data_IF_596558016491
#
_entry.id   IF_596558016491
#
_cell.length_a   1.000
_cell.length_b   1.000
_cell.length_c   1.000
_cell.angle_alpha   90.00
_cell.angle_beta   90.00
_cell.angle_gamma   90.00
#
_symmetry.space_group_name_H-M   'P 1'
#
loop_
_entity.id
_entity.type
_entity.pdbx_description
1 polymer ?
#
# COMPACT_ATOMS: atom_id res chain seq x y z
N UNK A 1 4.49 1.77 -10.35
CA UNK A 1 5.29 0.82 -8.89
C UNK A 1 6.28 1.67 -8.96
N UNK A 2 6.23 1.46 -7.14
CA UNK A 2 7.93 1.68 -6.48
C UNK A 2 7.50 1.86 -4.87
N UNK A 3 8.63 2.39 -4.44
CA UNK A 3 8.84 2.69 -3.42
C UNK A 3 8.10 4.04 -2.68
N UNK A 4 7.70 4.33 -1.71
CA UNK A 4 7.09 5.80 -1.08
C UNK A 4 8.60 6.90 -1.37
N UNK A 5 7.74 7.79 -2.04
CA UNK A 5 8.45 8.76 -1.93
C UNK A 5 9.64 9.58 -3.29
N UNK A 6 9.62 8.64 -4.12
CA UNK A 6 9.95 8.45 -5.66
C UNK A 6 9.50 9.20 -6.48
N UNK A 7 8.60 9.79 -6.15
CA UNK A 7 7.91 11.03 -7.57
C UNK A 7 6.92 9.85 -7.99
N UNK A 8 6.71 9.11 -7.95
CA UNK A 8 5.50 8.09 -8.68
C UNK A 8 4.33 8.86 -9.29
N UNK A 9 3.76 9.92 -8.02
CA UNK A 9 2.40 11.30 -8.24
C UNK A 9 3.00 12.00 -9.22
N UNK A 10 3.89 12.44 -9.70
CA UNK A 10 4.32 13.44 -10.70
C UNK A 10 4.55 12.30 -11.68
N UNK A 11 4.78 11.74 -12.29
CA UNK A 11 5.47 11.07 -13.25
C UNK A 11 3.80 10.45 -13.63
N UNK A 12 2.64 9.88 -12.78
CA UNK A 12 1.81 9.17 -13.32
C UNK A 12 0.93 10.37 -13.67
N UNK A 13 1.15 11.97 -13.23
CA UNK A 13 0.21 12.92 -14.00
C UNK A 13 0.84 13.43 -14.79
N UNK A 14 1.98 13.58 -15.13
CA UNK A 14 2.92 13.92 -16.42
C UNK A 14 2.47 12.68 -18.41
N UNK A 15 2.26 11.35 -17.38
CA UNK A 15 1.66 10.31 -18.45
C UNK A 15 0.65 10.96 -18.48
N UNK A 16 -0.05 10.97 -17.49
CA UNK A 16 -1.42 11.17 -18.03
C UNK A 16 -2.20 12.00 -18.75
N UNK A 17 -0.94 13.26 -18.72
CA UNK A 17 -0.91 14.17 -19.89
C UNK A 17 -1.33 14.12 -21.09
N UNK A 18 0.00 13.54 -21.38
CA UNK A 18 0.83 12.85 -22.63
C UNK A 18 -0.08 11.55 -23.22
N UNK A 19 -0.83 10.52 -22.40
CA UNK A 19 -1.23 9.64 -23.39
C UNK A 19 -2.69 9.99 -22.84
N UNK A 20 -3.28 11.00 -22.52
CA UNK A 20 -5.18 11.14 -22.40
C UNK A 20 -5.70 10.11 -21.05
N UNK A 21 -4.86 9.72 -20.05
CA UNK A 21 -5.34 8.71 -19.26
C UNK A 21 -5.95 9.43 -18.37
N UNK A 22 -6.84 8.12 -17.23
CA UNK A 22 -7.44 8.57 -16.01
C UNK A 22 -6.09 7.83 -15.15
N UNK A 23 -6.30 8.34 -14.12
CA UNK A 23 -5.28 7.36 -12.74
C UNK A 23 -6.36 6.60 -12.07
N UNK A 24 -5.67 6.07 -11.44
CA UNK A 24 -6.11 5.02 -10.32
C UNK A 24 -5.79 5.03 -9.28
N UNK A 25 -5.83 5.02 -8.30
CA UNK A 25 -4.91 5.08 -6.89
C UNK A 25 -4.68 3.25 -6.47
N UNK A 26 -3.31 3.05 -6.29
CA UNK A 26 -3.24 1.73 -5.79
C UNK A 26 -1.90 1.88 -4.14
N UNK A 27 -2.83 2.44 -3.30
CA UNK A 27 -2.54 2.47 -2.02
C UNK A 27 -3.88 1.86 -0.75
N UNK A 28 -3.90 1.09 -0.27
CA UNK A 28 -4.80 0.42 0.83
C UNK A 28 -4.38 1.86 1.55
N UNK A 29 -4.11 3.01 2.08
CA UNK A 29 -4.58 3.69 2.66
C UNK A 29 -5.21 5.11 2.26
N UNK A 30 -4.70 5.20 1.25
CA UNK A 30 -5.12 6.86 0.23
C UNK A 30 -6.84 6.55 -0.29
N UNK A 31 -7.15 5.28 0.11
CA UNK A 31 -8.76 4.93 0.20
C UNK A 31 -9.53 5.76 0.75
N UNK A 32 -8.90 5.98 2.07
CA UNK A 32 -9.64 6.05 3.36
C UNK A 32 -9.58 7.99 3.64
N UNK A 33 -10.85 8.47 3.39
CA UNK A 33 -11.37 9.85 3.61
C UNK A 33 -10.33 10.24 5.11
N UNK A 34 -9.72 11.43 4.90
CA UNK A 34 -9.40 12.29 5.74
C UNK A 34 -7.70 11.74 5.87
N UNK A 35 -7.24 10.85 5.58
CA UNK A 35 -6.02 10.36 6.10
C UNK A 35 -5.21 10.69 4.42
N UNK A 36 -4.96 12.07 4.72
CA UNK A 36 -4.29 12.81 3.93
C UNK A 36 -3.24 12.76 3.66
N UNK A 37 -2.30 13.43 5.00
CA UNK A 37 -1.00 14.24 5.08
C UNK A 37 -0.10 12.49 5.48
N UNK A 38 -0.72 11.65 6.36
CA UNK A 38 -0.16 10.64 6.60
C UNK A 38 0.09 9.84 5.75
N UNK A 39 -0.51 9.64 4.53
CA UNK A 39 -0.72 8.96 3.62
C UNK A 39 0.14 9.51 2.41
N UNK A 40 0.46 10.78 2.57
CA UNK A 40 0.63 12.00 1.75
C UNK A 40 -0.18 11.55 0.34
N UNK A 41 -1.86 11.90 0.24
CA UNK A 41 -1.97 11.74 -0.79
C UNK A 41 -1.98 12.75 -1.77
N UNK A 42 -2.35 12.53 -2.79
CA UNK A 42 -2.23 13.61 -3.98
C UNK A 42 -3.27 14.92 -3.53
N UNK A 43 -2.82 16.14 -3.74
CA UNK A 43 -3.82 17.19 -3.30
C UNK A 43 -4.33 17.73 -4.71
N UNK A 44 -5.41 18.38 -4.83
CA UNK A 44 -6.34 18.80 -6.00
C UNK A 44 -5.42 19.37 -6.90
N UNK A 45 -4.48 19.99 -6.44
CA UNK A 45 -3.71 20.81 -7.63
C UNK A 45 -2.38 19.74 -7.77
N UNK A 46 -2.26 19.13 -7.30
CA UNK A 46 -1.01 17.95 -7.92
C UNK A 46 -1.81 16.96 -8.78
N UNK A 47 -2.99 17.06 -8.65
CA UNK A 47 -4.17 16.62 -9.99
C UNK A 47 -3.76 17.07 -11.28
N UNK A 48 -3.94 18.08 -11.16
CA UNK A 48 -3.64 19.01 -12.89
C UNK A 48 -5.08 18.64 -13.62
N UNK A 49 -6.38 18.85 -12.82
CA UNK A 49 -7.17 18.35 -13.08
C UNK A 49 -7.25 17.50 -14.00
N UNK A 50 -6.73 15.99 -13.90
CA UNK A 50 -7.14 14.94 -14.14
C UNK A 50 -7.59 14.21 -13.31
N UNK A 51 -8.41 13.09 -13.92
CA UNK A 51 -9.70 12.50 -13.24
C UNK A 51 -8.69 11.39 -12.33
N UNK A 52 -8.88 11.11 -11.38
CA UNK A 52 -7.94 10.09 -10.15
C UNK A 52 -9.54 9.72 -9.52
N UNK A 53 -8.84 7.85 -9.60
CA UNK A 53 -10.28 7.65 -8.95
C UNK A 53 -9.63 6.26 -7.79
N UNK A 54 -10.30 6.10 -6.91
CA UNK A 54 -10.71 5.00 -5.77
C UNK A 54 -9.53 5.95 -4.28
N UNK A 55 -9.52 7.14 -4.67
CA UNK A 55 -9.18 8.13 -3.25
C UNK A 55 -10.22 8.18 -2.43
N UNK A 56 -10.34 8.55 -1.54
CA UNK A 56 -11.58 8.94 -0.55
C UNK A 56 -12.68 8.55 -0.54
N UNK A 57 -12.84 6.73 -0.97
CA UNK A 57 -14.41 6.53 -1.04
C UNK A 57 -14.75 5.29 0.22
N UNK A 58 -13.95 5.54 1.55
CA UNK A 58 -14.34 4.57 2.39
C UNK A 58 -13.74 5.59 3.76
N UNK A 59 -14.52 5.52 4.20
CA UNK A 59 -14.31 6.19 5.75
C UNK A 59 -13.19 5.28 7.03
N UNK A 60 -12.95 5.70 7.65
CA UNK A 60 -11.33 5.07 8.84
C UNK A 60 -12.40 3.84 9.22
N UNK A 61 -13.15 3.80 10.03
CA UNK A 61 -14.63 2.96 10.75
C UNK A 61 -14.76 1.53 9.66
N UNK A 62 -14.92 1.86 8.53
CA UNK A 62 -15.18 0.89 7.52
C UNK A 62 -13.80 -0.18 6.91
N UNK A 63 -14.27 -0.95 6.14
CA UNK A 63 -13.46 -2.11 6.15
C UNK A 63 -13.50 -1.98 4.27
N UNK A 64 -12.37 -2.20 4.02
CA UNK A 64 -12.08 -2.25 2.65
C UNK A 64 -10.95 -3.14 2.88
N UNK A 65 -10.80 -4.08 1.60
CA UNK A 65 -9.82 -5.25 1.15
C UNK A 65 -9.25 -5.55 -0.29
N UNK A 66 -8.45 -6.14 -0.21
CA UNK A 66 -8.07 -6.61 -1.40
C UNK A 66 -8.93 -6.68 -2.22
N UNK A 67 -10.10 -7.57 -2.11
CA UNK A 67 -11.38 -8.47 -2.99
C UNK A 67 -11.75 -6.99 -3.32
N UNK A 68 -12.30 -6.39 -2.63
CA UNK A 68 -13.29 -5.09 -2.92
C UNK A 68 -12.34 -3.96 -3.56
N UNK A 69 -10.92 -3.73 -3.55
CA UNK A 69 -10.13 -2.96 -4.52
C UNK A 69 -10.10 -3.71 -6.00
N UNK A 70 -9.72 -5.08 -6.31
CA UNK A 70 -9.97 -5.81 -7.99
C UNK A 70 -11.13 -5.71 -8.37
N UNK A 71 -11.97 -5.94 -7.29
CA UNK A 71 -13.53 -5.26 -7.74
C UNK A 71 -14.01 -4.37 -8.61
N UNK A 72 -13.41 -3.42 -7.66
CA UNK A 72 -13.45 -1.56 -8.03
C UNK A 72 -12.78 -1.47 -9.13
N UNK A 73 -11.45 -2.09 -9.09
CA UNK A 73 -10.83 -1.50 -10.26
C UNK A 73 -10.89 -2.32 -11.52
N UNK A 74 -11.49 -3.56 -11.58
CA UNK A 74 -11.82 -4.43 -12.59
C UNK A 74 -13.29 -3.66 -13.13
N UNK A 75 -14.28 -2.89 -12.11
CA UNK A 75 -15.49 -1.89 -12.85
C UNK A 75 -14.82 -0.75 -13.59
N UNK A 76 -13.83 -0.09 -12.74
CA UNK A 76 -13.35 0.99 -13.90
C UNK A 76 -13.02 0.37 -15.22
N UNK A 77 -11.92 -0.70 -14.90
CA UNK A 77 -11.75 -1.13 -16.57
C UNK A 77 -12.47 -1.02 -17.70
N UNK A 78 -13.82 -1.68 -17.26
CA UNK A 78 -15.00 -2.49 -18.31
C UNK A 78 -15.44 -0.54 -18.58
N UNK A 79 -15.98 0.10 -17.47
CA UNK A 79 -16.40 1.25 -17.22
C UNK A 79 -15.62 2.46 -18.54
N UNK A 80 -14.32 2.38 -18.18
CA UNK A 80 -13.31 2.97 -19.55
C UNK A 80 -12.65 2.41 -20.33
N UNK A 81 -13.07 1.58 -20.51
CA UNK A 81 -12.74 0.44 -21.50
C UNK A 81 -11.62 1.35 -23.11
N UNK A 82 -12.21 2.19 -23.42
CA UNK A 82 -12.08 3.28 -24.30
C UNK A 82 -10.86 4.59 -24.22
N UNK A 83 -10.51 4.33 -22.45
CA UNK A 83 -9.23 5.40 -22.29
C UNK A 83 -8.16 4.62 -21.73
N UNK A 84 -6.74 5.32 -21.59
CA UNK A 84 -5.80 4.98 -21.32
C UNK A 84 -6.04 4.84 -19.73
N UNK A 85 -5.58 3.77 -18.86
CA UNK A 85 -5.44 4.16 -17.40
C UNK A 85 -4.11 3.92 -16.64
N UNK A 86 -4.01 4.49 -15.64
CA UNK A 86 -2.79 4.71 -15.24
C UNK A 86 -2.70 3.92 -13.76
N UNK A 87 -2.52 2.79 -13.09
CA UNK A 87 -2.58 2.78 -11.75
C UNK A 87 -1.18 2.90 -11.22
N UNK A 88 -1.26 3.74 -10.23
CA UNK A 88 -0.18 4.12 -9.07
C UNK A 88 -0.21 4.26 -8.15
N UNK A 89 0.71 3.54 -7.48
CA UNK A 89 0.61 3.48 -5.91
C UNK A 89 1.96 2.33 -4.96
N UNK A 90 1.83 2.03 -4.13
CA UNK A 90 2.80 1.27 -3.95
C UNK A 90 2.15 0.17 -2.60
N UNK A 91 1.41 -0.49 -2.99
CA UNK A 91 0.73 -1.65 -2.39
C UNK A 91 0.77 -3.02 -3.17
N UNK A 92 1.63 -3.58 -3.03
CA UNK A 92 2.23 -4.50 -4.28
C UNK A 92 1.08 -5.60 -4.26
N UNK A 93 0.28 -6.32 -3.11
CA UNK A 93 -0.92 -6.87 -3.29
C UNK A 93 -2.04 -6.47 -4.15
N UNK A 94 -2.26 -5.28 -3.97
CA UNK A 94 -3.17 -4.68 -4.85
C UNK A 94 -3.14 -4.41 -6.25
N UNK A 95 -1.68 -3.76 -6.87
CA UNK A 95 -1.08 -3.93 -8.16
C UNK A 95 -1.43 -5.80 -8.71
N UNK A 96 -0.45 -6.60 -7.65
CA UNK A 96 -1.03 -7.91 -8.56
C UNK A 96 -2.45 -8.55 -8.72
N UNK A 97 -2.72 -7.88 -7.54
CA UNK A 97 -4.58 -8.57 -7.62
C UNK A 97 -5.36 -8.08 -8.41
N UNK A 98 -4.95 -6.52 -9.48
CA UNK A 98 -5.21 -5.84 -10.41
C UNK A 98 -4.69 -6.30 -11.84
N UNK A 99 -4.08 -6.94 -11.47
CA UNK A 99 -3.10 -6.80 -12.91
C UNK A 99 -3.29 -8.39 -13.47
N UNK A 100 -3.12 -9.43 -12.79
CA UNK A 100 -3.44 -10.38 -12.92
C UNK A 100 -4.83 -11.48 -12.55
N UNK A 101 -4.96 -12.94 -12.93
CA UNK A 101 -6.09 -13.54 -12.67
C UNK A 101 -6.27 -13.88 -11.14
N UNK A 102 -5.42 -13.15 -10.46
CA UNK A 102 -5.73 -13.49 -8.89
C UNK A 102 -7.18 -13.62 -7.83
N UNK A 103 -7.09 -15.36 -7.79
CA UNK A 103 -8.47 -15.31 -6.94
C UNK A 103 -8.64 -15.03 -5.61
N UNK A 104 -9.54 -15.29 -5.31
CA UNK A 104 -10.05 -15.14 -3.89
C UNK A 104 -10.62 -16.28 -3.24
N UNK A 105 -10.07 -17.26 -2.53
CA UNK A 105 -10.97 -18.56 -1.66
C UNK A 105 -12.15 -17.68 -1.16
N UNK A 106 -13.23 -18.24 -1.29
CA UNK A 106 -14.46 -17.85 -0.52
C UNK A 106 -15.18 -19.23 0.12
N UNK A 107 -14.46 -20.01 0.41
CA UNK A 107 -14.06 -21.00 0.99
C UNK A 107 -14.59 -20.62 2.58
N UNK A 108 -15.65 -21.28 3.21
CA UNK A 108 -15.48 -21.21 4.98
C UNK A 108 -14.29 -21.03 5.64
N UNK A 109 -13.91 -20.28 6.12
CA UNK A 109 -13.21 -19.88 7.01
C UNK A 109 -12.95 -20.73 8.14
N UNK A 110 -12.56 -21.74 8.40
CA UNK A 110 -11.90 -22.14 9.52
C UNK A 110 -11.89 -21.43 10.89
N UNK A 111 -12.15 -21.40 11.95
CA UNK A 111 -11.93 -20.75 13.25
C UNK A 111 -10.88 -21.27 14.07
N UNK A 112 -9.65 -20.29 13.69
CA UNK A 112 -8.80 -20.96 14.67
C UNK A 112 -8.34 -20.52 16.03
N UNK A 113 -9.33 -19.41 16.34
CA UNK A 113 -9.48 -18.73 18.11
C UNK A 113 -9.08 -19.76 18.75
N UNK A 114 -9.22 -20.94 18.95
CA UNK A 114 -8.94 -21.69 20.33
C UNK A 114 -7.34 -22.78 19.96
N UNK A 115 -6.94 -22.17 18.90
CA UNK A 115 -5.21 -22.70 18.96
C UNK A 115 -5.04 -22.02 18.92
N UNK A 116 -3.47 -22.21 20.11
CA UNK A 116 -2.42 -21.85 20.52
C UNK A 116 -1.08 -21.86 19.06
N UNK A 117 -0.15 -20.86 19.41
CA UNK A 117 0.79 -20.42 18.35
C UNK A 117 1.30 -21.93 17.64
N UNK A 118 1.99 -22.20 18.82
CA UNK A 118 2.47 -24.09 18.65
C UNK A 118 1.68 -24.62 17.64
N UNK A 119 0.29 -25.11 17.95
CA UNK A 119 -0.12 -26.04 17.13
C UNK A 119 -0.67 -24.88 15.52
N UNK A 120 -0.67 -23.79 15.41
CA UNK A 120 -0.98 -23.39 14.31
C UNK A 120 0.04 -23.83 13.42
N UNK A 121 1.47 -23.19 14.08
CA UNK A 121 2.69 -23.76 13.28
C UNK A 121 2.91 -25.07 13.20
N UNK A 122 2.65 -26.00 13.93
CA UNK A 122 2.61 -27.47 13.56
C UNK A 122 1.94 -27.77 12.62
N UNK A 123 0.35 -27.63 12.93
CA UNK A 123 -0.39 -27.90 11.43
C UNK A 123 -0.01 -26.65 9.82
N UNK A 124 0.58 -26.14 9.83
CA UNK A 124 1.16 -25.10 8.74
C UNK A 124 2.28 -26.58 8.27
N UNK A 125 3.20 -26.97 8.90
CA UNK A 125 4.54 -27.82 8.24
C UNK A 125 3.49 -28.85 8.47
N UNK A 126 2.66 -29.96 9.00
CA UNK A 126 2.16 -30.85 8.25
C UNK A 126 1.66 -30.84 6.94
N UNK A 127 0.55 -29.48 6.39
CA UNK A 127 0.30 -29.06 5.64
C UNK A 127 1.40 -28.76 4.45
N UNK A 128 2.42 -27.89 4.85
CA UNK A 128 3.67 -28.16 3.79
C UNK A 128 4.81 -27.58 4.66
N UNK A 129 5.73 -28.83 4.57
CA UNK A 129 6.81 -28.98 5.32
C UNK A 129 7.64 -28.06 5.55
N UNK A 130 7.91 -27.33 3.85
CA UNK A 130 9.12 -26.59 3.27
C UNK A 130 8.20 -24.95 3.53
N UNK A 131 7.23 -24.64 4.04
CA UNK A 131 6.59 -23.18 4.45
C UNK A 131 7.06 -22.47 4.96
N UNK A 132 8.08 -21.17 4.97
CA UNK A 132 8.76 -20.35 5.53
C UNK A 132 8.16 -19.74 6.48
N UNK A 133 6.94 -19.48 7.21
CA UNK A 133 6.42 -18.42 8.03
C UNK A 133 6.71 -18.59 8.86
N UNK A 134 7.04 -16.98 9.87
CA UNK A 134 7.24 -16.78 10.74
C UNK A 134 6.26 -17.60 12.10
N UNK A 135 6.79 -18.52 13.03
CA UNK A 135 5.72 -19.12 13.92
C UNK A 135 5.27 -18.17 14.57
N UNK A 136 5.60 -17.23 15.10
CA UNK A 136 5.01 -15.97 16.11
C UNK A 136 4.11 -15.11 15.03
N UNK A 137 3.73 -15.65 13.85
CA UNK A 137 2.86 -14.64 13.09
C UNK A 137 1.65 -15.13 12.64
N UNK A 138 0.83 -15.27 13.98
CA UNK A 138 -1.21 -15.77 14.01
C UNK A 138 -1.31 -15.79 12.46
N UNK A 139 -1.66 -14.40 12.35
CA UNK A 139 -2.50 -14.15 10.96
C UNK A 139 -1.98 -15.32 9.70
N UNK A 140 -0.44 -15.34 9.41
CA UNK A 140 -0.16 -15.51 8.36
C UNK A 140 -0.18 -17.27 8.26
N UNK A 141 0.41 -17.56 9.67
CA UNK A 141 -0.11 -19.34 10.18
C UNK A 141 -1.85 -19.71 9.56
N UNK A 142 -2.50 -18.83 9.87
CA UNK A 142 -4.00 -18.87 10.16
C UNK A 142 -4.50 -18.91 8.79
N UNK A 143 -4.15 -17.81 7.79
CA UNK A 143 -4.23 -17.71 5.96
C UNK A 143 -3.84 -18.85 5.32
N UNK A 144 -2.08 -19.16 5.85
CA UNK A 144 -2.09 -20.61 5.10
C UNK A 144 -3.07 -21.79 5.22
N UNK A 145 -3.04 -21.80 6.53
CA UNK A 145 -4.58 -23.07 6.54
C UNK A 145 -5.47 -22.86 5.99
N UNK A 146 -5.63 -22.31 5.87
CA UNK A 146 -7.26 -21.69 5.06
C UNK A 146 -7.19 -21.45 3.08
N UNK A 147 -5.76 -21.75 3.34
CA UNK A 147 -5.52 -22.12 1.47
C UNK A 147 -6.12 -23.34 0.83
N UNK A 148 -6.36 -23.60 -0.02
CA UNK A 148 -6.41 -25.06 -1.03
C UNK A 148 -4.73 -25.08 -1.73
N UNK A 149 -3.94 -25.70 -1.13
CA UNK A 149 -2.99 -26.39 -1.95
C UNK A 149 -3.15 -26.65 -2.97
N UNK A 150 -4.15 -27.41 -3.78
CA UNK A 150 -3.98 -27.97 -4.72
C UNK A 150 -4.56 -27.51 -5.87
N UNK A 151 -5.42 -26.26 -5.92
CA UNK A 151 -5.56 -25.07 -6.70
C UNK A 151 -4.50 -23.88 -6.84
N UNK A 152 -3.66 -24.33 -6.40
CA UNK A 152 -2.69 -23.46 -6.54
C UNK A 152 -1.87 -22.95 -8.36
N UNK A 153 -2.83 -22.52 -9.34
CA UNK A 153 -2.64 -22.06 -10.39
C UNK A 153 -1.86 -20.68 -10.43
N UNK A 154 -0.39 -20.44 -10.33
CA UNK A 154 0.17 -18.86 -10.95
C UNK A 154 -0.68 -17.93 -11.49
N UNK A 155 -1.10 -17.13 -10.94
CA UNK A 155 -2.33 -16.32 -11.72
C UNK A 155 -1.64 -15.52 -12.70
N UNK A 156 -2.34 -15.43 -14.38
CA UNK A 156 -1.66 -15.28 -15.33
C UNK A 156 -2.25 -14.08 -15.39
N UNK A 157 -1.46 -13.34 -16.40
CA UNK A 157 -1.55 -11.74 -17.13
C UNK A 157 -2.71 -11.30 -17.44
N UNK A 158 -3.76 -10.62 -16.83
CA UNK A 158 -5.33 -10.70 -17.61
C UNK A 158 -4.88 -9.65 -18.72
N UNK A 159 -4.21 -8.35 -18.88
CA UNK A 159 -3.38 -7.44 -20.10
C UNK A 159 -2.76 -7.41 -20.44
N UNK A 160 -2.55 -8.20 -21.69
CA UNK A 160 -1.13 -8.30 -22.44
C UNK A 160 -0.40 -7.28 -22.67
N UNK A 161 -1.22 -6.26 -23.14
CA UNK A 161 -0.58 -4.71 -23.55
C UNK A 161 -0.78 -3.81 -21.99
N UNK A 162 -0.44 -4.50 -20.65
CA UNK A 162 -0.02 -3.45 -19.90
C UNK A 162 1.48 -3.65 -19.45
N UNK A 163 1.66 -2.20 -19.46
CA UNK A 163 3.21 -1.90 -19.23
C UNK A 163 3.42 -1.50 -17.60
N UNK A 164 4.24 -2.58 -17.42
CA UNK A 164 4.80 -1.92 -15.78
C UNK A 164 6.14 -1.38 -15.41
N UNK A 165 6.12 -0.17 -15.24
CA UNK A 165 7.31 1.07 -14.69
C UNK A 165 7.27 0.88 -13.28
N UNK A 166 8.36 1.00 -12.51
CA UNK A 166 9.42 1.00 -11.61
C UNK A 166 9.83 1.80 -11.57
N UNK A 167 9.56 2.98 -10.62
CA UNK A 167 10.61 3.84 -9.94
C UNK A 167 11.45 3.73 -8.90
N UNK A 168 12.94 3.72 -9.26
CA UNK A 168 13.79 3.30 -7.95
C UNK A 168 14.84 4.46 -7.65
N UNK A 169 15.09 4.67 -6.62
CA UNK A 169 16.73 4.94 -6.59
C UNK A 169 17.66 4.57 -5.52
N UNK A 170 18.93 5.24 -5.70
CA UNK A 170 20.10 4.47 -4.16
C UNK A 170 19.30 3.90 -3.17
N UNK A 171 19.71 3.33 -2.21
CA UNK A 171 19.31 3.21 -0.70
C UNK A 171 19.18 4.74 0.00
N UNK A 172 20.26 5.01 -0.23
CA UNK A 172 20.77 6.10 0.44
C UNK A 172 19.56 7.27 0.48
N UNK A 173 19.86 7.84 -0.92
CA UNK A 173 19.11 8.72 -1.19
C UNK A 173 17.35 8.52 -0.98
N UNK A 174 17.23 7.54 -1.15
CA UNK A 174 15.50 6.67 -0.58
C UNK A 174 15.46 6.61 1.10
N UNK A 175 16.45 6.92 1.57
CA UNK A 175 16.18 6.97 3.03
C UNK A 175 16.54 8.44 3.61
N UNK A 176 17.11 9.37 2.68
CA UNK A 176 17.03 11.03 2.77
C UNK A 176 16.01 11.31 2.55
N UNK A 177 15.08 10.69 1.18
CA UNK A 177 14.30 11.76 1.35
C UNK A 177 12.71 11.08 1.99
N UNK A 178 12.46 9.43 2.44
CA UNK A 178 11.68 9.41 3.45
C UNK A 178 11.69 9.80 4.71
N UNK A 179 12.99 9.86 5.29
CA UNK A 179 13.64 11.14 6.53
C UNK A 179 12.68 12.32 6.00
N UNK A 180 12.87 13.01 5.17
CA UNK A 180 12.52 14.25 5.17
C UNK A 180 10.98 14.30 4.96
N UNK A 181 10.53 13.19 4.22
CA UNK A 181 9.03 12.98 3.84
C UNK A 181 7.94 13.45 5.33
N UNK A 182 8.70 12.38 6.24
CA UNK A 182 8.41 12.27 7.47
C UNK A 182 8.49 13.25 8.60
N UNK A 183 9.25 14.37 8.57
CA UNK A 183 9.73 15.70 8.92
C UNK A 183 8.41 16.71 8.31
N UNK A 184 8.37 16.55 6.93
CA UNK A 184 7.44 17.52 6.39
C UNK A 184 5.97 17.37 6.58
N UNK A 185 5.32 15.46 6.64
CA UNK A 185 4.26 15.57 7.90
C UNK A 185 4.01 16.37 9.07
N UNK A 186 4.97 15.97 9.58
CA UNK A 186 4.88 16.40 11.10
C UNK A 186 4.82 18.35 10.94
N UNK A 187 5.66 18.57 10.16
CA UNK A 187 5.38 20.29 10.18
C UNK A 187 4.13 20.51 9.17
N UNK A 188 3.62 19.71 8.45
CA UNK A 188 1.99 19.92 8.04
C UNK A 188 1.02 19.83 8.93
N UNK A 189 1.54 19.30 10.19
CA UNK A 189 -0.09 18.97 10.82
C UNK A 189 -0.12 17.50 11.50
N UNK A 190 0.37 16.52 10.71
CA UNK A 190 0.05 15.17 10.92
C UNK A 190 -0.57 14.52 12.32
N UNK A 191 -0.02 15.64 13.44
CA UNK A 191 -0.05 15.10 14.61
C UNK A 191 -1.69 15.53 15.07
N UNK A 192 -2.38 16.88 14.66
CA UNK A 192 -3.66 17.11 14.53
C UNK A 192 -4.36 16.34 13.67
N UNK A 193 -4.21 15.84 12.60
CA UNK A 193 -4.82 15.27 11.40
C UNK A 193 -4.98 13.80 12.53
N UNK A 194 -4.40 13.04 13.10
CA UNK A 194 -4.34 11.95 13.30
C UNK A 194 -5.10 12.15 14.77
N UNK A 195 -5.22 13.53 15.42
CA UNK A 195 -5.83 13.28 16.67
C UNK A 195 -7.45 13.63 16.22
N UNK A 196 -7.65 14.52 15.59
CA UNK A 196 -9.17 14.53 14.69
C UNK A 196 -9.63 13.23 14.15
N UNK A 197 -8.89 12.01 13.69
CA UNK A 197 -9.57 10.69 13.20
C UNK A 197 -9.26 10.04 14.11
N UNK A 198 -8.61 10.27 15.43
CA UNK A 198 -8.85 8.91 16.30
C UNK A 198 -9.39 9.30 17.39
N UNK A 199 -10.06 10.52 17.82
CA UNK A 199 -11.46 11.00 18.18
C UNK A 199 -12.78 10.67 17.76
N UNK A 200 -12.85 10.84 16.16
CA UNK A 200 -14.24 10.51 15.52
C UNK A 200 -13.90 9.25 15.26
N UNK A 201 -12.90 8.24 15.34
CA UNK A 201 -12.70 7.03 14.43
C UNK A 201 -11.97 5.96 15.48
N UNK A 202 -12.29 5.97 17.35
CA UNK A 202 -11.36 5.61 18.17
C UNK A 202 -10.83 3.57 17.75
N UNK A 203 -11.81 3.19 17.17
CA UNK A 203 -11.87 1.83 16.66
C UNK A 203 -11.31 1.18 15.63
N UNK A 204 -10.95 2.35 14.81
CA UNK A 204 -10.69 2.04 13.63
C UNK A 204 -9.34 1.04 13.42
N UNK A 205 -9.48 0.36 12.54
CA UNK A 205 -8.50 -0.88 12.79
C UNK A 205 -7.27 -0.23 11.58
N UNK A 206 -7.54 0.73 10.41
CA UNK A 206 -6.70 1.33 9.66
C UNK A 206 -5.85 2.22 10.27
N UNK A 207 -6.63 3.04 11.12
CA UNK A 207 -5.55 3.95 12.13
C UNK A 207 -4.52 3.39 13.19
N UNK A 208 -4.70 2.21 13.30
CA UNK A 208 -4.37 1.77 14.72
C UNK A 208 -3.09 0.60 13.49
N UNK A 209 -3.35 0.69 12.35
CA UNK A 209 -1.90 -0.17 11.11
C UNK A 209 -0.93 0.87 10.61
N UNK A 210 -1.92 1.34 10.12
CA UNK A 210 -1.25 2.67 9.35
C UNK A 210 0.29 3.09 9.76
N UNK A 211 0.95 2.95 9.05
CA UNK A 211 2.76 3.82 8.86
C UNK A 211 2.39 5.55 9.01
N UNK A 212 3.07 6.08 10.40
CA UNK A 212 2.36 7.62 10.56
C UNK A 212 1.23 7.88 11.54
N UNK A 213 0.05 6.86 11.08
CA UNK A 213 -0.80 7.08 12.21
C UNK A 213 -0.82 6.55 13.93
N UNK A 214 -0.31 5.11 13.54
CA UNK A 214 -0.34 3.96 15.17
C UNK A 214 0.26 4.62 15.75
N UNK A 215 1.96 5.40 15.41
CA UNK A 215 2.61 5.83 16.17
C UNK A 215 2.24 7.07 16.40
N UNK A 216 1.76 8.05 15.73
CA UNK A 216 1.08 9.50 16.52
C UNK A 216 0.02 8.95 17.60
N UNK A 217 -0.40 8.11 17.42
CA UNK A 217 -1.38 7.38 18.55
C UNK A 217 -0.92 6.67 19.88
N UNK A 218 -0.05 6.28 19.94
CA UNK A 218 0.77 5.58 20.82
C UNK A 218 1.55 7.29 21.14
N UNK A 219 1.79 8.06 20.39
CA UNK A 219 2.75 9.53 21.38
C UNK A 219 0.90 9.71 22.04
N UNK A 220 0.12 10.31 21.41
CA UNK A 220 -1.40 10.69 21.80
C UNK A 220 -2.04 9.96 23.31
N UNK A 221 -1.59 8.51 23.39
CA UNK A 221 -1.98 7.86 24.28
C UNK A 221 -0.41 7.63 25.82
N UNK A 222 0.47 8.78 25.61
CA UNK A 222 1.50 8.80 26.23
C UNK A 222 2.05 8.04 26.33
N UNK A 223 2.41 6.82 25.64
CA UNK A 223 3.09 5.54 25.39
C UNK A 223 4.34 5.86 25.17
N UNK A 224 4.53 7.05 24.13
CA UNK A 224 6.30 7.14 23.71
C UNK A 224 5.89 8.66 23.89
N UNK A 225 7.18 9.62 23.56
CA UNK A 225 7.54 11.02 23.19
C UNK A 225 6.87 11.13 21.64
N UNK A 226 6.54 12.23 21.30
CA UNK A 226 6.47 12.63 19.73
C UNK A 226 8.08 12.22 18.91
N UNK A 227 9.06 12.61 19.66
CA UNK A 227 10.53 12.15 19.09
C UNK A 227 10.73 11.32 18.19
N UNK A 228 10.77 9.95 19.57
CA UNK A 228 10.22 8.51 19.59
C UNK A 228 9.42 8.04 18.39
N UNK A 229 7.83 9.05 18.23
CA UNK A 229 7.32 8.46 17.18
C UNK A 229 7.67 8.76 15.97
N UNK A 230 8.44 10.14 15.97
CA UNK A 230 8.81 9.91 14.40
C UNK A 230 9.76 9.51 13.46
N UNK A 231 10.69 9.03 15.22
CA UNK A 231 11.81 8.12 14.32
C UNK A 231 11.36 6.78 13.79
N UNK A 232 10.61 6.06 14.87
CA UNK A 232 9.99 5.19 14.59
C UNK A 232 8.81 5.08 13.09
N UNK A 233 8.31 6.45 12.71
CA UNK A 233 7.58 6.33 11.80
C UNK A 233 8.67 6.43 10.50
N UNK A 234 9.89 6.70 10.69
CA UNK A 234 10.76 7.03 9.85
C UNK A 234 11.57 5.76 9.81
N UNK A 235 11.93 5.00 10.11
CA UNK A 235 11.90 3.79 10.22
C UNK A 235 11.15 2.58 9.90
N UNK A 236 9.75 2.77 9.83
CA UNK A 236 8.60 1.83 9.77
C UNK A 236 8.56 1.92 8.05
N UNK A 237 8.72 3.20 7.60
CA UNK A 237 8.38 3.91 6.45
C UNK A 237 9.74 3.52 5.63
N UNK A 238 11.18 3.28 6.18
CA UNK A 238 12.13 2.68 5.65
C UNK A 238 11.75 0.98 5.06
N UNK A 239 11.74 0.31 6.23
CA UNK A 239 11.12 -1.26 6.35
C UNK A 239 9.93 -1.78 5.21
N UNK A 240 9.04 -0.13 5.02
CA UNK A 240 7.74 -0.68 3.94
C UNK A 240 8.76 -0.25 2.55
N UNK A 241 8.92 0.67 2.38
CA UNK A 241 10.03 0.85 1.41
C UNK A 241 10.56 -0.63 0.84
N UNK A 242 11.63 -1.19 1.62
CA UNK A 242 12.10 -2.40 1.41
C UNK A 242 11.04 -3.47 1.02
N UNK A 243 10.02 -3.63 1.87
CA UNK A 243 8.73 -4.58 1.23
C UNK A 243 8.64 -4.62 0.20
N UNK A 244 8.04 -2.96 -0.30
CA UNK A 244 7.88 -3.00 -1.91
C UNK A 244 8.50 -3.16 -2.33
N UNK A 245 9.79 -2.68 -2.28
CA UNK A 245 10.87 -3.55 -3.53
C UNK A 245 10.81 -5.23 -3.67
N UNK A 246 11.12 -5.66 -2.85
CA UNK A 246 10.97 -6.95 -2.30
C UNK A 246 9.74 -7.74 -3.33
N UNK A 247 8.15 -7.04 -2.87
CA UNK A 247 6.95 -7.78 -3.30
C UNK A 247 6.97 -7.46 -5.14
N UNK A 248 7.69 -6.37 -5.88
CA UNK A 248 7.33 -5.60 -7.05
C UNK A 248 8.76 -7.15 -7.46
N UNK A 249 10.06 -7.00 -7.60
CA UNK A 249 10.77 -8.12 -7.47
C UNK A 249 10.24 -9.47 -8.19
N UNK A 250 9.95 -9.90 -7.07
CA UNK A 250 9.43 -11.03 -7.15
C UNK A 250 8.20 -11.19 -7.74
N UNK A 251 7.45 -10.54 -7.79
CA UNK A 251 5.98 -11.01 -8.29
C UNK A 251 5.65 -10.26 -9.71
N UNK A 252 5.97 -9.43 -10.21
CA UNK A 252 5.71 -8.50 -11.60
C UNK A 252 7.21 -8.07 -12.05
N UNK A 253 6.69 -8.58 -13.48
CA UNK A 253 7.82 -7.88 -14.78
C UNK A 253 8.03 -6.39 -14.60
N UNK A 254 8.75 -5.99 -13.91
CA UNK A 254 8.91 -4.29 -13.90
C UNK A 254 9.62 -3.94 -14.46
N UNK A 255 9.69 -3.37 -15.50
CA UNK A 255 10.83 -2.35 -15.93
C UNK A 255 11.48 -1.18 -15.24
N UNK A 256 12.24 -0.93 -14.11
CA UNK A 256 12.47 -0.15 -13.43
C UNK A 256 13.42 1.27 -14.04
N UNK A 257 13.77 2.13 -13.99
CA UNK A 257 13.71 3.52 -14.03
C UNK A 257 14.82 4.14 -13.06
N UNK A 258 15.72 4.32 -13.03
CA UNK A 258 16.36 5.36 -11.95
C UNK A 258 16.18 6.28 -11.68
N UNK A 259 15.99 6.92 -10.43
CA UNK A 259 15.37 8.67 -10.21
C UNK A 259 16.55 9.58 -10.27
N UNK A 260 17.16 10.46 -11.15
CA UNK A 260 17.88 11.08 -10.18
C UNK A 260 18.03 12.25 -9.78
N UNK A 261 17.68 12.31 -8.13
CA UNK A 261 17.36 13.47 -7.33
C UNK A 261 17.58 14.64 -7.67
N UNK A 262 18.91 14.87 -7.78
CA UNK A 262 18.90 16.55 -8.51
C UNK A 262 17.79 17.06 -9.49
N UNK A 263 17.65 16.10 -10.38
CA UNK A 263 16.96 16.02 -11.60
C UNK A 263 15.65 16.30 -11.04
N UNK A 264 14.67 15.29 -10.12
CA UNK A 264 13.54 15.68 -9.25
C UNK A 264 13.88 16.98 -8.65
N UNK A 265 14.42 17.12 -8.15
CA UNK A 265 14.02 18.60 -7.47
C UNK A 265 14.78 19.86 -8.19
N UNK A 266 14.98 19.77 -9.05
CA UNK A 266 15.10 20.98 -10.36
C UNK A 266 13.43 21.12 -11.10
N UNK A 267 12.50 20.02 -11.12
CA UNK A 267 11.22 19.77 -11.40
C UNK A 267 10.48 19.50 -10.56
N UNK A 268 10.51 19.60 -9.48
CA UNK A 268 9.52 19.69 -8.04
C UNK A 268 9.25 20.99 -7.54
N UNK A 269 10.24 21.80 -7.49
CA UNK A 269 10.04 23.80 -7.61
C UNK A 269 9.68 24.14 -8.66
#
# INVERSE_FOLDING_TARGET
MGPTGVGKTKLSVELAKIYDAYIINCDAVQVYKGLDIGSAKVTEEEKCGIKHFLFDIKNPDEEYSVKDYQTDLRNLFDKYSKKNLIIVGGTGLYATAGAYDYRFNDEEKKDYSNYSLVDLYKLVKEKDINCNIDKNNRIRLERFLQKDLTSLVEPTLLYNDAIFIGLTTSRENLYKIINKRVDKMIDNGLVQEVKNLYTKYPKSKILKRAIGYKEIIDYLENKITLEEAVDEIKKNSRHYAKRQYTWFNNKMDIKWFEVNLNYFNETID
#
